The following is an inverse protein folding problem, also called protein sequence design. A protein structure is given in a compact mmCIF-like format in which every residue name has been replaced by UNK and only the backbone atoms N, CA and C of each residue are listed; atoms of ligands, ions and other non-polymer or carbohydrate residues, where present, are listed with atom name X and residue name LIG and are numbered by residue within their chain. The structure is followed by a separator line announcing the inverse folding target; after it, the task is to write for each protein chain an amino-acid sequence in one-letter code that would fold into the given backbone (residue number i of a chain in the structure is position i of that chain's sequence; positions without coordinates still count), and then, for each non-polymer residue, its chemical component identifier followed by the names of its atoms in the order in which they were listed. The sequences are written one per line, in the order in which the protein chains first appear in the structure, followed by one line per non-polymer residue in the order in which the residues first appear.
data_IF_147498130347
#
_entry.id   IF_147498130347
#
_cell.length_a   1.000
_cell.length_b   1.000
_cell.length_c   1.000
_cell.angle_alpha   90.00
_cell.angle_beta   90.00
_cell.angle_gamma   90.00
#
_symmetry.space_group_name_H-M   'P 1'
#
loop_
_entity.id
_entity.type
_entity.pdbx_description
1 polymer ?
#
# COMPACT_ATOMS: atom_id res chain seq x y z
N UNK A 1 5.82 -19.39 24.82
CA UNK A 1 5.86 -19.70 23.54
C UNK A 1 4.51 -20.31 22.79
N UNK A 2 4.46 -19.10 21.76
CA UNK A 2 3.72 -18.73 20.89
C UNK A 2 3.98 -17.85 19.96
N UNK A 3 5.39 -17.83 19.29
CA UNK A 3 6.03 -16.56 18.05
C UNK A 3 6.34 -17.26 17.36
N UNK A 4 6.72 -18.88 17.29
CA UNK A 4 7.58 -19.56 16.49
C UNK A 4 6.75 -19.88 15.12
N UNK A 5 5.21 -19.86 14.32
CA UNK A 5 4.72 -20.56 13.63
C UNK A 5 5.39 -19.26 12.49
N UNK A 6 4.94 -18.24 12.91
CA UNK A 6 5.22 -17.18 11.62
C UNK A 6 6.82 -17.27 10.67
N UNK A 7 7.71 -17.44 11.60
CA UNK A 7 8.90 -18.00 10.94
C UNK A 7 9.05 -18.84 10.01
N UNK A 8 8.48 -20.35 9.78
CA UNK A 8 8.49 -20.83 8.68
C UNK A 8 8.26 -20.64 7.23
N UNK A 9 7.13 -19.89 7.02
CA UNK A 9 6.69 -19.41 5.60
C UNK A 9 7.77 -18.70 5.19
N UNK A 10 8.49 -17.55 5.50
CA UNK A 10 10.01 -16.82 5.22
C UNK A 10 11.20 -17.21 5.29
N UNK A 11 12.00 -18.17 6.22
CA UNK A 11 13.09 -19.02 6.19
C UNK A 11 13.56 -19.54 4.80
N UNK A 12 12.64 -19.89 4.00
CA UNK A 12 13.15 -20.71 2.46
C UNK A 12 13.51 -19.63 1.65
N UNK A 13 14.21 -18.62 2.20
CA UNK A 13 14.93 -17.41 0.91
C UNK A 13 16.58 -16.79 0.89
N UNK A 14 16.98 -17.23 2.13
CA UNK A 14 18.30 -17.29 2.55
C UNK A 14 19.35 -18.49 2.93
N UNK A 15 19.95 -19.23 1.28
CA UNK A 15 20.66 -19.75 1.61
C UNK A 15 21.77 -19.69 0.20
N UNK A 16 22.59 -19.18 0.24
CA UNK A 16 24.27 -19.31 -0.14
C UNK A 16 24.75 -18.08 -0.93
N UNK A 17 25.77 -17.61 -0.57
CA UNK A 17 27.17 -17.44 -0.83
C UNK A 17 27.93 -17.47 0.16
N UNK A 18 29.05 -18.51 0.60
CA UNK A 18 30.09 -18.47 1.48
C UNK A 18 31.13 -18.93 0.12
N UNK A 19 32.36 -17.98 -0.48
CA UNK A 19 33.38 -18.26 -0.36
C UNK A 19 34.57 -16.63 0.10
N UNK A 20 35.70 -17.46 1.02
CA UNK A 20 36.86 -17.10 1.01
C UNK A 20 37.59 -15.98 0.26
N UNK A 21 38.25 -14.94 1.02
CA UNK A 21 39.34 -14.34 0.47
C UNK A 21 40.76 -13.46 0.97
N UNK A 22 41.07 -13.98 1.70
CA UNK A 22 42.64 -13.75 2.41
C UNK A 22 43.27 -12.35 2.13
N UNK A 23 43.55 -11.42 3.98
CA UNK A 23 44.50 -10.58 3.92
C UNK A 23 44.03 -8.87 3.84
N UNK A 24 44.44 -8.33 4.63
CA UNK A 24 44.89 -7.32 4.15
C UNK A 24 44.13 -6.01 6.11
N UNK A 25 45.01 -6.34 6.98
CA UNK A 25 44.97 -5.20 8.45
C UNK A 25 45.18 -3.63 8.11
N UNK A 26 43.78 -3.25 7.76
CA UNK A 26 44.26 -1.38 8.12
C UNK A 26 42.85 -1.35 9.34
N UNK A 27 42.97 -1.15 10.31
CA UNK A 27 42.02 -0.83 10.94
C UNK A 27 40.87 0.71 10.99
N UNK A 28 40.21 0.16 9.96
CA UNK A 28 38.59 0.99 9.80
C UNK A 28 38.03 0.23 11.02
N UNK A 29 37.05 1.21 11.23
CA UNK A 29 36.07 0.94 12.08
C UNK A 29 35.38 0.01 11.14
N UNK A 30 35.43 -1.52 11.33
CA UNK A 30 34.27 -2.59 11.01
C UNK A 30 33.07 -2.15 11.40
N UNK A 31 31.97 -1.42 10.36
CA UNK A 31 30.56 -1.64 10.95
C UNK A 31 30.38 -3.30 10.53
N UNK A 32 30.03 -3.89 12.20
CA UNK A 32 29.56 -5.21 12.09
C UNK A 32 28.79 -5.94 11.39
N UNK A 33 28.40 -5.92 10.16
CA UNK A 33 27.37 -6.45 9.57
C UNK A 33 26.78 -6.93 10.42
N UNK A 34 25.44 -6.40 10.20
CA UNK A 34 24.70 -7.65 11.38
C UNK A 34 24.16 -9.07 10.78
N UNK A 35 24.20 -9.96 11.96
CA UNK A 35 23.47 -11.11 11.48
C UNK A 35 22.14 -11.09 11.21
N UNK A 36 22.16 -11.25 10.08
CA UNK A 36 20.38 -10.86 10.08
C UNK A 36 19.39 -12.17 10.79
N UNK A 37 19.91 -13.18 11.24
CA UNK A 37 19.22 -13.95 12.25
C UNK A 37 19.52 -12.96 13.32
N UNK A 38 20.17 -12.37 13.96
CA UNK A 38 20.42 -11.90 15.28
C UNK A 38 19.20 -10.44 15.15
N UNK A 39 19.56 -9.75 13.94
CA UNK A 39 18.17 -8.47 13.51
C UNK A 39 16.86 -8.97 13.57
N UNK A 40 16.83 -10.03 12.88
CA UNK A 40 15.24 -10.66 13.24
C UNK A 40 14.90 -11.10 14.60
N UNK A 41 16.08 -11.68 15.17
CA UNK A 41 15.55 -12.33 16.71
C UNK A 41 15.44 -11.11 17.58
N UNK A 42 16.43 -10.07 17.23
CA UNK A 42 16.17 -8.59 18.45
C UNK A 42 14.86 -7.70 17.85
N UNK A 43 14.32 -7.72 16.93
CA UNK A 43 13.22 -7.28 16.50
C UNK A 43 12.18 -7.93 16.72
N UNK A 44 11.53 -9.16 16.82
CA UNK A 44 10.64 -9.79 17.55
C UNK A 44 10.77 -9.56 18.73
N UNK A 45 11.74 -9.55 19.72
CA UNK A 45 11.79 -9.41 20.95
C UNK A 45 11.51 -7.77 21.18
N UNK A 46 12.01 -6.71 20.55
CA UNK A 46 11.27 -5.25 20.71
C UNK A 46 9.50 -5.57 20.49
N UNK A 47 8.97 -6.17 19.02
CA UNK A 47 7.86 -6.62 18.95
C UNK A 47 6.91 -6.74 20.17
N UNK A 48 7.71 -7.95 20.37
CA UNK A 48 6.54 -8.65 21.92
C UNK A 48 6.95 -7.91 22.90
N UNK A 49 7.82 -6.97 23.49
CA UNK A 49 8.26 -6.23 24.44
C UNK A 49 7.32 -5.18 24.46
N UNK A 50 6.92 -4.64 23.08
CA UNK A 50 5.56 -3.33 23.20
C UNK A 50 4.58 -3.71 22.40
N UNK A 51 3.91 -5.23 22.53
CA UNK A 51 2.79 -5.73 22.05
C UNK A 51 1.49 -4.86 23.02
N UNK A 52 1.12 -4.93 22.46
CA UNK A 52 -1.06 -4.57 23.45
C UNK A 52 -1.64 -5.65 23.23
N UNK A 53 -1.92 -6.70 23.75
CA UNK A 53 -2.71 -7.38 23.95
C UNK A 53 -4.26 -6.81 24.33
N UNK A 54 -5.27 -7.38 23.21
CA UNK A 54 -6.68 -7.31 23.01
C UNK A 54 -7.01 -8.25 24.65
N UNK A 55 -8.32 -7.56 24.99
CA UNK A 55 -9.25 -6.47 23.87
C UNK A 55 -8.74 -5.21 24.26
N UNK A 56 -8.71 -4.24 23.35
CA UNK A 56 -7.99 -2.65 23.45
C UNK A 56 -8.24 -2.29 22.58
N UNK A 57 -8.87 -1.14 22.79
CA UNK A 57 -8.41 0.04 22.04
C UNK A 57 -7.12 0.91 21.63
N UNK A 58 -6.61 0.68 20.13
CA UNK A 58 -5.25 1.56 19.84
C UNK A 58 -5.70 2.89 19.15
N UNK A 59 -5.09 3.93 19.16
CA UNK A 59 -4.90 5.28 18.87
C UNK A 59 -4.30 4.83 17.57
N UNK A 60 -4.42 5.52 16.52
CA UNK A 60 -4.32 4.91 15.04
C UNK A 60 -3.65 7.04 14.77
N UNK A 61 -2.29 7.27 15.37
CA UNK A 61 -2.10 8.82 15.20
C UNK A 61 -3.35 9.55 15.92
N UNK A 62 -3.58 10.94 15.10
CA UNK A 62 -4.70 11.74 15.39
C UNK A 62 -5.79 11.43 14.69
N UNK A 63 -6.04 10.47 13.53
CA UNK A 63 -7.25 10.01 12.56
C UNK A 63 -8.11 9.30 13.29
N UNK A 64 -7.80 8.29 13.82
CA UNK A 64 -8.69 6.97 13.94
C UNK A 64 -8.38 6.42 15.09
N UNK A 65 -9.23 5.38 16.10
CA UNK A 65 -9.41 4.39 16.93
C UNK A 65 -9.39 2.90 16.18
N UNK A 66 -8.73 2.26 16.96
CA UNK A 66 -8.53 0.92 15.89
C UNK A 66 -9.03 -0.36 17.54
N UNK A 67 -10.42 -0.97 17.60
CA UNK A 67 -10.41 -1.97 18.20
C UNK A 67 -9.56 -3.18 18.33
N UNK A 68 -9.06 -4.01 18.71
CA UNK A 68 -8.47 -4.90 19.14
C UNK A 68 -8.85 -6.36 19.53
N UNK A 69 -9.26 -6.92 19.13
CA UNK A 69 -9.54 -8.64 19.73
C UNK A 69 -9.18 -9.14 20.76
N UNK A 70 -10.08 -10.20 21.50
CA UNK A 70 -8.95 -10.50 22.42
C UNK A 70 -7.67 -11.58 22.14
N UNK A 71 -7.75 -12.17 20.31
CA UNK A 71 -6.98 -13.17 20.50
C UNK A 71 -6.06 -12.38 19.56
N UNK A 72 -5.80 -11.16 19.54
CA UNK A 72 -5.41 -10.37 18.84
C UNK A 72 -3.99 -9.71 19.86
N UNK A 73 -3.18 -8.74 19.20
CA UNK A 73 -1.97 -7.83 19.61
C UNK A 73 -1.88 -6.80 18.92
N UNK A 74 -1.86 -5.78 19.12
CA UNK A 74 -1.33 -4.46 18.29
C UNK A 74 0.34 -4.42 18.48
N UNK A 75 0.87 -4.14 17.78
CA UNK A 75 2.54 -4.22 17.96
C UNK A 75 2.63 -2.22 17.13
N UNK A 76 3.29 -1.76 18.06
CA UNK A 76 2.42 -0.42 17.89
C UNK A 76 4.22 0.38 16.71
N UNK A 77 4.26 0.82 16.24
CA UNK A 77 6.05 1.81 16.11
C UNK A 77 6.51 2.46 17.70
N UNK A 78 7.96 2.48 17.93
CA UNK A 78 9.01 2.20 16.07
C UNK A 78 8.85 0.42 16.46
N UNK A 79 8.15 -0.57 16.97
CA UNK A 79 8.72 -2.10 17.10
C UNK A 79 7.77 -2.61 15.71
N UNK A 80 7.09 -2.11 14.92
CA UNK A 80 6.62 -2.48 14.04
C UNK A 80 7.51 -1.99 12.55
N UNK A 81 8.39 -1.09 13.11
CA UNK A 81 9.37 -0.62 11.49
C UNK A 81 10.64 -1.68 11.94
N UNK A 82 10.80 -1.71 12.46
CA UNK A 82 11.98 -2.68 13.26
C UNK A 82 11.49 -4.26 12.79
N UNK A 83 10.13 -4.55 12.68
CA UNK A 83 10.32 -5.95 12.37
C UNK A 83 10.07 -6.16 10.74
N UNK A 84 9.33 -4.97 10.51
CA UNK A 84 9.64 -4.83 8.92
C UNK A 84 10.73 -4.55 8.10
N UNK A 85 11.81 -3.92 8.59
CA UNK A 85 12.50 -3.84 7.93
C UNK A 85 13.85 -5.02 8.26
N UNK A 86 13.28 -6.02 9.28
CA UNK A 86 14.06 -7.09 9.47
C UNK A 86 13.86 -8.45 8.54
N UNK A 87 12.72 -8.26 8.14
CA UNK A 87 11.78 -9.33 7.12
C UNK A 87 11.78 -8.55 5.68
N UNK A 88 13.09 -8.02 5.47
CA UNK A 88 13.36 -7.31 4.51
C UNK A 88 12.98 -6.18 3.49
N UNK A 89 11.39 -5.44 4.23
CA UNK A 89 10.67 -4.84 3.65
C UNK A 89 11.22 -2.96 3.67
N UNK A 90 11.11 -1.60 3.13
CA UNK A 90 11.80 -0.82 3.45
C UNK A 90 11.44 0.02 4.68
N UNK A 91 12.03 1.03 4.77
CA UNK A 91 11.07 1.96 5.52
C UNK A 91 9.97 2.55 5.14
N UNK A 92 8.71 2.79 6.19
CA UNK A 92 7.60 3.73 5.67
C UNK A 92 7.15 4.14 6.86
N UNK A 93 7.07 5.20 6.67
CA UNK A 93 6.51 6.52 7.31
C UNK A 93 5.20 6.66 7.55
N UNK A 94 4.48 5.74 6.93
CA UNK A 94 3.13 5.87 7.04
C UNK A 94 2.59 4.26 7.67
N UNK A 95 3.40 3.58 8.13
CA UNK A 95 2.85 2.83 9.16
C UNK A 95 2.31 2.90 10.28
N UNK A 96 1.25 2.49 10.84
CA UNK A 96 0.73 2.83 12.08
C UNK A 96 1.30 1.38 13.16
N UNK A 97 1.32 0.07 12.60
CA UNK A 97 1.73 -0.58 13.22
C UNK A 97 0.86 -1.88 12.96
N UNK A 98 1.11 -3.29 13.57
CA UNK A 98 0.95 -4.49 13.36
C UNK A 98 -0.42 -4.94 13.87
N UNK A 99 -1.00 -5.69 13.49
CA UNK A 99 -1.63 -6.97 14.55
C UNK A 99 -1.79 -7.97 13.95
N UNK A 100 -1.26 -8.92 14.59
CA UNK A 100 -1.10 -10.65 14.46
C UNK A 100 -2.03 -10.74 15.13
N UNK A 101 -2.31 -12.74 15.25
CA UNK A 101 -3.26 -13.81 16.07
C UNK A 101 -1.91 -13.82 17.50
N UNK A 102 -2.77 -14.39 18.13
CA UNK A 102 -2.44 -14.58 19.69
C UNK A 102 -2.08 -16.44 19.72
N UNK A 103 -2.69 -17.11 18.56
CA UNK A 103 -2.56 -18.29 18.70
C UNK A 103 -1.59 -18.56 18.09
N UNK A 104 -0.74 -20.05 18.35
CA UNK A 104 0.59 -20.37 17.48
C UNK A 104 0.13 -21.45 16.37
N UNK A 105 -1.17 -21.48 16.06
CA UNK A 105 -1.56 -22.38 14.65
C UNK A 105 -1.80 -21.15 13.61
N UNK A 106 -2.06 -19.53 13.73
CA UNK A 106 -2.84 -18.33 13.23
C UNK A 106 -1.14 -17.99 13.18
N UNK A 107 -1.01 -17.78 11.32
CA UNK A 107 0.58 -17.01 10.70
C UNK A 107 -0.06 -16.10 9.77
N UNK A 108 -1.03 -15.28 9.96
CA UNK A 108 -1.54 -13.87 8.93
C UNK A 108 -1.02 -12.39 10.60
N UNK A 109 -0.31 -11.85 9.21
CA UNK A 109 -0.56 -10.02 9.82
C UNK A 109 -1.02 -9.18 9.05
N UNK A 110 -1.58 -8.73 9.86
CA UNK A 110 -2.24 -7.29 9.63
C UNK A 110 -1.26 -5.71 9.34
N UNK A 111 -1.29 -5.32 8.45
CA UNK A 111 -0.11 -4.02 8.01
C UNK A 111 -1.41 -2.92 8.36
N UNK A 112 -1.15 -2.36 9.16
CA UNK A 112 -2.24 -0.97 9.64
C UNK A 112 -1.47 0.31 9.37
N UNK A 113 -1.40 1.11 8.20
CA UNK A 113 -0.97 2.62 7.38
C UNK A 113 -2.20 3.26 7.54
N UNK A 114 -1.73 4.92 7.42
CA UNK A 114 -2.27 6.00 7.10
C UNK A 114 -1.33 6.79 6.27
N UNK A 115 -2.09 6.87 5.13
CA UNK A 115 -1.85 7.67 4.04
C UNK A 115 -2.45 8.82 3.93
N UNK A 116 -1.50 10.33 4.03
CA UNK A 116 -2.02 11.54 4.11
C UNK A 116 -1.72 12.23 2.95
N UNK A 117 -3.08 11.61 1.68
CA UNK A 117 -3.03 11.62 0.47
C UNK A 117 -3.98 13.10 0.07
N UNK A 118 -4.78 13.17 0.77
CA UNK A 118 -6.14 14.07 1.00
C UNK A 118 -7.14 13.54 0.41
N UNK A 119 -8.38 14.19 0.33
CA UNK A 119 -9.82 13.62 0.34
C UNK A 119 -9.35 13.17 -1.26
N UNK A 120 -10.04 11.94 -1.26
CA UNK A 120 -9.85 10.71 -2.42
C UNK A 120 -11.32 10.58 -2.61
N UNK A 121 -11.99 11.59 -3.98
CA UNK A 121 -13.37 11.26 -4.36
C UNK A 121 -13.15 9.91 -5.09
N UNK A 122 -14.68 9.66 -4.83
CA UNK A 122 -14.83 7.93 -4.68
C UNK A 122 -16.33 8.03 -6.35
N UNK A 123 -16.03 8.73 -7.14
CA UNK A 123 -16.91 9.07 -8.11
C UNK A 123 -16.81 8.38 -9.23
N UNK A 124 -15.21 7.58 -9.45
CA UNK A 124 -14.97 6.49 -10.43
C UNK A 124 -14.92 5.28 -10.02
N UNK A 125 -15.32 5.19 -8.60
CA UNK A 125 -15.55 3.70 -8.31
C UNK A 125 -17.25 3.01 -9.22
N UNK A 126 -17.54 3.85 -9.92
CA UNK A 126 -19.06 3.49 -10.23
C UNK A 126 -18.96 3.33 -12.03
N UNK A 127 -17.45 3.47 -12.36
CA UNK A 127 -16.85 3.38 -13.85
C UNK A 127 -15.93 2.54 -14.13
N UNK A 128 -15.79 1.32 -13.06
CA UNK A 128 -14.28 0.80 -13.18
C UNK A 128 -14.78 -0.72 -14.10
N UNK A 129 -13.64 -0.65 -14.75
CA UNK A 129 -12.99 -2.02 -15.51
C UNK A 129 -12.01 -2.26 -14.93
N UNK A 130 -12.96 -3.77 -14.38
CA UNK A 130 -11.65 -4.98 -13.16
C UNK A 130 -10.70 -5.43 -13.78
N UNK A 131 -10.81 -5.18 -15.44
CA UNK A 131 -9.67 -6.25 -16.32
C UNK A 131 -8.33 -5.49 -16.35
N UNK A 132 -8.93 -4.03 -16.65
CA UNK A 132 -7.99 -2.76 -16.76
C UNK A 132 -7.08 -2.97 -15.49
N UNK A 133 -8.05 -2.53 -14.33
CA UNK A 133 -7.34 -2.16 -12.84
C UNK A 133 -5.96 -3.64 -12.35
N UNK A 134 -6.60 -4.51 -13.19
CA UNK A 134 -5.72 -6.05 -13.19
C UNK A 134 -4.40 -6.04 -13.89
N UNK A 135 -4.82 -5.02 -15.19
CA UNK A 135 -3.16 -5.22 -15.99
C UNK A 135 -2.83 -4.19 -15.61
N UNK A 136 -3.64 -2.79 -15.13
CA UNK A 136 -2.21 -2.01 -14.11
C UNK A 136 -1.58 -2.19 -12.60
N UNK A 137 -2.07 -3.18 -11.94
CA UNK A 137 -2.01 -4.19 -10.88
C UNK A 137 -0.44 -4.85 -11.66
N UNK A 138 -0.14 -5.51 -12.54
CA UNK A 138 0.65 -6.30 -13.13
C UNK A 138 1.57 -5.92 -13.35
N UNK A 139 1.46 -4.42 -14.22
CA UNK A 139 2.08 -3.52 -14.53
C UNK A 139 2.79 -2.75 -13.74
N UNK A 140 2.03 -2.26 -12.58
CA UNK A 140 2.65 -1.81 -11.27
C UNK A 140 3.87 -2.73 -10.38
N UNK A 141 2.85 -4.20 -10.49
CA UNK A 141 4.31 -5.16 -9.89
C UNK A 141 5.26 -5.57 -11.17
N UNK A 142 5.49 -5.62 -12.12
CA UNK A 142 6.62 -5.38 -13.04
C UNK A 142 7.77 -4.41 -12.86
N UNK A 143 6.76 -3.70 -12.81
CA UNK A 143 8.23 -2.19 -12.48
C UNK A 143 8.44 -2.00 -11.08
N UNK A 144 7.74 -2.53 -9.85
CA UNK A 144 8.45 -3.11 -8.44
C UNK A 144 9.44 -3.85 -8.33
N UNK A 145 9.74 -5.23 -9.59
CA UNK A 145 9.89 -6.37 -9.66
C UNK A 145 11.55 -5.92 -10.00
N UNK A 146 11.86 -5.08 -10.76
CA UNK A 146 13.19 -4.16 -10.95
C UNK A 146 13.83 -3.80 -10.03
N UNK A 147 13.14 -3.13 -9.10
CA UNK A 147 13.88 -2.59 -7.62
C UNK A 147 13.90 -3.84 -6.94
N UNK A 148 12.95 -4.83 -6.73
CA UNK A 148 13.24 -5.97 -5.58
C UNK A 148 14.18 -7.14 -6.32
N UNK A 149 15.03 -6.95 -7.62
CA UNK A 149 15.87 -8.08 -7.91
C UNK A 149 17.27 -7.59 -7.82
N UNK A 150 17.18 -5.82 -8.05
CA UNK A 150 18.24 -4.93 -7.75
C UNK A 150 18.53 -5.25 -6.17
N UNK A 151 17.82 -5.29 -5.09
CA UNK A 151 18.41 -5.69 -3.47
C UNK A 151 18.31 -7.29 -3.64
N UNK A 152 18.38 -8.51 -4.68
CA UNK A 152 18.51 -9.85 -4.70
C UNK A 152 16.89 -9.89 -3.49
N UNK A 153 16.16 -9.24 -3.73
CA UNK A 153 14.63 -9.72 -3.67
C UNK A 153 14.24 -10.73 -5.08
N UNK A 154 13.35 -12.39 -4.60
CA UNK A 154 12.35 -12.94 -5.72
C UNK A 154 11.85 -11.71 -6.24
N UNK A 155 11.33 -11.48 -7.64
CA UNK A 155 10.18 -10.88 -8.31
C UNK A 155 9.06 -11.82 -7.83
N UNK A 156 7.78 -10.71 -8.16
CA UNK A 156 6.56 -11.70 -7.74
C UNK A 156 5.74 -11.19 -9.25
N UNK A 157 5.06 -12.74 -9.20
CA UNK A 157 4.09 -13.34 -10.53
C UNK A 157 2.76 -12.88 -9.75
N UNK A 158 2.30 -11.90 -9.85
CA UNK A 158 0.57 -11.73 -9.93
C UNK A 158 -0.25 -13.12 -10.63
N UNK A 159 -1.06 -14.05 -9.74
CA UNK A 159 -1.31 -15.48 -10.24
C UNK A 159 -2.99 -14.83 -10.70
N UNK A 160 -3.89 -14.46 -9.69
CA UNK A 160 -4.97 -13.83 -10.07
C UNK A 160 -5.64 -12.99 -9.19
N UNK A 161 -7.08 -12.58 -9.13
CA UNK A 161 -7.78 -12.06 -8.18
C UNK A 161 -8.40 -13.01 -7.03
N UNK A 162 -8.06 -12.76 -5.75
CA UNK A 162 -8.68 -14.09 -4.58
C UNK A 162 -9.86 -13.67 -4.55
N UNK A 163 -10.18 -11.53 -4.17
CA UNK A 163 -11.11 -11.30 -4.06
C UNK A 163 -11.77 -9.76 -5.04
N UNK A 164 -12.16 -9.28 -6.44
CA UNK A 164 -12.08 -8.55 -7.14
C UNK A 164 -12.54 -7.33 -5.78
N UNK A 165 -11.90 -6.03 -7.13
CA UNK A 165 -12.25 -4.19 -6.26
C UNK A 165 -13.79 -4.65 -5.99
N UNK A 166 -14.25 -4.43 -4.70
CA UNK A 166 -15.56 -3.87 -4.36
C UNK A 166 -15.33 -2.70 -3.67
N UNK A 167 -16.03 -1.54 -3.98
CA UNK A 167 -16.06 -0.36 -3.13
C UNK A 167 -17.43 -0.09 -1.98
N UNK A 168 -17.67 0.12 -0.86
CA UNK A 168 -18.99 -0.01 -0.52
C UNK A 168 -18.92 2.06 -0.36
N UNK A 169 -19.54 2.73 -1.27
CA UNK A 169 -19.91 4.00 -0.74
C UNK A 169 -20.53 4.46 0.65
N UNK A 170 -21.64 3.15 1.48
CA UNK A 170 -22.57 3.97 2.05
C UNK A 170 -21.06 3.87 3.33
N UNK A 171 -20.26 3.24 3.34
CA UNK A 171 -19.14 3.20 4.45
C UNK A 171 -18.27 3.65 4.10
N UNK A 172 -17.51 4.08 2.87
CA UNK A 172 -16.31 4.88 2.06
C UNK A 172 -15.46 3.35 2.23
N UNK A 173 -16.03 2.28 1.97
CA UNK A 173 -14.64 1.44 2.64
C UNK A 173 -14.12 0.35 0.99
N UNK A 174 -13.42 0.44 0.60
CA UNK A 174 -12.64 -0.12 -0.74
C UNK A 174 -11.87 -2.11 -0.06
N UNK A 175 -12.41 -2.65 -0.40
CA UNK A 175 -11.84 -4.15 -0.36
C UNK A 175 -11.46 -4.87 -1.82
N UNK A 176 -10.34 -5.68 -1.99
CA UNK A 176 -9.90 -5.97 -2.81
C UNK A 176 -8.88 -7.43 -2.61
N UNK A 177 -8.54 -8.07 -3.42
CA UNK A 177 -7.60 -9.24 -2.89
C UNK A 177 -7.04 -10.29 -4.10
N UNK A 178 -5.71 -10.48 -3.90
CA UNK A 178 -4.96 -10.72 -5.18
C UNK A 178 -3.93 -11.98 -4.50
N UNK A 179 -3.60 -13.02 -5.06
CA UNK A 179 -2.86 -13.93 -5.23
C UNK A 179 -1.36 -13.68 -6.06
N UNK A 180 -0.37 -13.86 -4.77
CA UNK A 180 1.22 -13.50 -5.62
C UNK A 180 1.92 -15.35 -5.54
N UNK A 181 2.82 -15.32 -6.27
CA UNK A 181 3.76 -16.34 -6.56
C UNK A 181 4.79 -15.44 -6.50
N UNK A 182 6.03 -15.99 -5.32
CA UNK A 182 7.31 -15.68 -5.69
C UNK A 182 8.11 -16.52 -6.86
N UNK A 183 9.37 -15.94 -8.07
CA UNK A 183 10.00 -16.42 -8.58
C UNK A 183 10.41 -17.60 -8.69
N UNK A 184 10.32 -18.82 -8.72
CA UNK A 184 11.01 -19.85 -8.34
C UNK A 184 10.76 -20.71 -7.13
N UNK A 185 9.02 -20.15 -6.73
CA UNK A 185 8.75 -20.65 -6.27
C UNK A 185 7.74 -21.94 -6.34
N UNK A 186 7.86 -23.22 -5.71
CA UNK A 186 7.29 -24.42 -5.86
C UNK A 186 6.09 -24.10 -6.48
N UNK A 187 5.64 -24.94 -6.94
CA UNK A 187 4.08 -24.91 -7.76
C UNK A 187 3.05 -25.93 -6.86
N UNK A 188 3.27 -26.57 -5.71
CA UNK A 188 2.94 -27.34 -5.09
C UNK A 188 2.85 -26.45 -3.56
N UNK A 189 3.71 -24.95 -3.27
CA UNK A 189 3.49 -24.59 -2.10
C UNK A 189 2.21 -23.27 -2.48
N UNK A 190 1.77 -23.06 -1.28
CA UNK A 190 0.27 -22.37 -1.10
C UNK A 190 1.25 -20.79 -1.72
N UNK A 191 -0.31 -19.71 -2.50
CA UNK A 191 0.44 -18.43 -2.78
C UNK A 191 0.67 -17.63 -1.92
N UNK A 192 1.27 -16.79 -1.73
CA UNK A 192 1.03 -15.28 -1.07
C UNK A 192 -0.39 -14.56 -1.52
N UNK A 193 -0.98 -14.10 -0.41
CA UNK A 193 -2.29 -13.52 -0.37
C UNK A 193 -2.06 -12.24 0.39
N UNK A 194 -2.26 -11.22 -0.56
CA UNK A 194 -2.31 -9.46 0.03
C UNK A 194 -3.79 -9.36 -0.14
N UNK A 195 -4.61 -9.64 0.80
CA UNK A 195 -5.78 -8.80 1.42
C UNK A 195 -5.79 -7.92 1.58
N UNK A 196 -6.28 -6.45 0.46
CA UNK A 196 -6.21 -5.31 0.90
C UNK A 196 -7.86 -4.60 1.33
N UNK A 197 -7.92 -3.76 2.51
CA UNK A 197 -8.85 -3.08 2.73
C UNK A 197 -8.68 -1.84 3.06
N UNK A 198 -9.35 -0.76 2.75
CA UNK A 198 -9.20 0.74 3.25
C UNK A 198 -10.40 1.31 3.72
N UNK A 199 -10.10 2.03 4.44
CA UNK A 199 -10.89 3.03 4.96
C UNK A 199 -10.81 4.61 4.67
N UNK A 200 -11.93 5.19 3.99
CA UNK A 200 -11.30 6.51 2.95
C UNK A 200 -12.04 7.66 4.91
N UNK A 201 -11.09 8.71 4.78
CA UNK A 201 -11.08 9.90 5.44
C UNK A 201 -11.14 10.96 4.89
N UNK A 202 -11.47 11.76 5.97
CA UNK A 202 -11.09 12.88 5.56
C UNK A 202 -9.95 13.95 4.52
N UNK A 203 -8.62 13.27 5.51
CA UNK A 203 -7.17 13.85 4.75
C UNK A 203 -6.41 12.96 4.31
N UNK A 204 -7.56 11.32 4.10
CA UNK A 204 -6.66 10.44 3.32
C UNK A 204 -7.06 9.46 3.93
N UNK A 205 -6.46 8.21 3.73
CA UNK A 205 -7.30 6.70 4.46
C UNK A 205 -6.15 5.62 5.17
N UNK A 206 -6.75 4.98 5.82
CA UNK A 206 -6.61 4.24 6.73
C UNK A 206 -6.52 2.68 5.93
N UNK A 207 -5.25 2.20 5.60
CA UNK A 207 -5.58 0.31 5.28
C UNK A 207 -4.90 -0.37 6.32
N UNK A 208 -5.69 -1.35 6.21
CA UNK A 208 -5.30 -2.66 6.63
C UNK A 208 -5.46 -4.09 5.64
N UNK A 209 -3.75 -4.25 5.67
CA UNK A 209 -3.49 -4.70 4.76
C UNK A 209 -3.43 -6.87 5.02
N UNK A 210 -4.09 -7.63 4.79
CA UNK A 210 -3.79 -8.57 5.49
C UNK A 210 -2.76 -9.29 4.78
N UNK A 211 -1.79 -10.07 5.21
CA UNK A 211 -1.11 -11.04 4.72
C UNK A 211 -1.27 -12.85 4.77
N UNK A 212 -1.67 -13.17 3.99
CA UNK A 212 -1.65 -14.62 4.51
C UNK A 212 -1.56 -15.62 3.31
N UNK A 213 -1.42 -16.75 3.33
CA UNK A 213 -1.45 -17.93 2.50
C UNK A 213 -3.00 -18.43 1.86
N UNK A 214 -2.78 -18.89 0.25
CA UNK A 214 -3.64 -19.00 -0.45
C UNK A 214 -4.81 -19.82 0.32
N UNK A 215 -4.36 -20.62 1.03
CA UNK A 215 -4.93 -21.84 1.35
C UNK A 215 -5.92 -21.37 2.86
N UNK A 216 -5.06 -20.38 3.42
CA UNK A 216 -6.13 -19.94 4.89
C UNK A 216 -6.51 -18.56 4.84
N UNK A 217 -6.83 -18.06 3.51
CA UNK A 217 -7.45 -16.37 3.39
C UNK A 217 -8.84 -17.01 3.82
N UNK A 218 -9.53 -18.02 3.39
CA UNK A 218 -11.04 -18.06 4.06
C UNK A 218 -11.26 -18.33 5.33
N UNK A 219 -9.90 -18.67 5.90
CA UNK A 219 -10.02 -18.76 7.69
C UNK A 219 -9.73 -17.15 8.34
N UNK A 220 -8.42 -16.26 7.56
CA UNK A 220 -7.78 -15.51 8.01
C UNK A 220 -8.73 -14.41 7.50
N UNK A 221 -9.97 -13.78 6.28
CA UNK A 221 -10.14 -12.72 5.95
C UNK A 221 -11.10 -12.36 7.39
N UNK A 222 -11.79 -13.43 8.05
CA UNK A 222 -12.89 -12.64 8.96
C UNK A 222 -12.06 -11.38 10.26
N UNK A 223 -10.83 -11.54 10.17
CA UNK A 223 -10.53 -11.11 11.26
C UNK A 223 -9.48 -9.53 10.77
N UNK A 224 -9.23 -9.44 9.41
CA UNK A 224 -9.33 -8.13 9.08
C UNK A 224 -10.48 -7.48 8.52
N UNK A 225 -11.13 -7.77 8.24
CA UNK A 225 -13.31 -7.46 8.20
C UNK A 225 -13.90 -7.05 9.28
N UNK A 226 -13.34 -7.79 10.66
CA UNK A 226 -13.75 -7.34 11.80
C UNK A 226 -12.89 -6.01 12.09
N UNK A 227 -11.90 -6.32 12.19
CA UNK A 227 -10.70 -5.20 12.34
C UNK A 227 -10.73 -3.75 11.78
N UNK A 228 -11.71 -4.22 10.04
CA UNK A 228 -12.10 -2.98 9.23
C UNK A 228 -13.35 -1.95 9.52
N UNK A 229 -14.44 -3.41 10.29
CA UNK A 229 -15.65 -2.77 11.02
C UNK A 229 -15.40 -2.30 12.28
N UNK A 230 -14.36 -2.46 13.18
CA UNK A 230 -13.91 -2.01 14.08
C UNK A 230 -13.27 -0.64 14.14
N UNK A 231 -12.72 -0.20 12.82
CA UNK A 231 -11.95 1.30 13.12
C UNK A 231 -13.15 2.52 12.40
N UNK A 232 -12.59 3.51 13.90
CA UNK A 232 -13.36 4.34 13.87
C UNK A 232 -12.64 6.09 13.74
N UNK A 233 -13.06 6.32 12.73
CA UNK A 233 -12.20 7.81 12.64
C UNK A 233 -12.91 8.71 14.05
N UNK A 234 -12.03 9.33 14.11
CA UNK A 234 -11.93 10.61 15.03
C UNK A 234 -13.31 11.70 14.31
N UNK A 235 -14.11 12.74 15.39
CA UNK A 235 -14.30 13.69 14.89
C UNK A 235 -13.72 14.89 13.99
N UNK A 236 -14.25 15.20 12.75
CA UNK A 236 -13.57 15.48 12.24
C UNK A 236 -12.79 15.32 11.04
N UNK A 237 -12.80 13.74 11.12
CA UNK A 237 -11.50 13.14 10.89
C UNK A 237 -12.37 12.30 9.63
N UNK A 238 -13.28 12.44 9.43
CA UNK A 238 -14.55 10.69 8.93
C UNK A 238 -14.29 11.71 7.40
N UNK A 239 -14.68 10.48 6.45
CA UNK A 239 -15.06 11.29 4.68
C UNK A 239 -15.90 12.20 4.91
N UNK A 240 -17.06 12.02 5.42
CA UNK A 240 -18.57 13.08 5.37
C UNK A 240 -17.92 14.30 6.10
N UNK A 241 -16.58 14.42 6.60
CA UNK A 241 -16.24 15.55 7.60
C UNK A 241 -15.20 16.27 6.29
N UNK A 242 -15.22 16.11 5.01
CA UNK A 242 -14.90 17.17 3.94
C UNK A 242 -15.23 18.35 3.67
N UNK A 243 -14.41 19.35 3.80
CA UNK A 243 -15.04 20.88 3.09
C UNK A 243 -13.96 21.26 2.15
N UNK A 244 -14.93 21.47 1.24
CA UNK A 244 -14.17 21.47 -0.28
C UNK A 244 -13.64 22.85 -0.31
N UNK A 245 -14.01 23.62 0.26
CA UNK A 245 -13.05 25.12 0.48
C UNK A 245 -11.84 25.23 1.22
N UNK A 246 -11.76 23.96 2.36
CA UNK A 246 -10.49 23.87 3.28
C UNK A 246 -9.04 22.72 2.91
N UNK A 247 -10.05 21.92 2.15
CA UNK A 247 -9.53 20.48 2.39
C UNK A 247 -8.79 20.14 1.16
N UNK A 248 -7.49 19.40 1.31
CA UNK A 248 -6.72 18.87 -0.14
C UNK A 248 -7.58 17.76 -0.23
N UNK A 249 -7.75 17.98 -1.92
CA UNK A 249 -8.25 16.75 -2.74
C UNK A 249 -6.92 15.76 -2.92
N UNK A 250 -7.25 14.60 -3.15
CA UNK A 250 -6.04 14.01 -3.64
C UNK A 250 -6.14 14.01 -5.26
N UNK A 251 -4.80 13.77 -5.66
CA UNK A 251 -4.51 14.01 -7.24
C UNK A 251 -5.09 12.91 -7.99
N UNK A 252 -5.85 11.41 -7.54
CA UNK A 252 -6.18 10.89 -7.65
C UNK A 252 -7.35 9.95 -7.38
N UNK A 253 -8.24 9.09 -7.97
CA UNK A 253 -9.47 8.46 -7.39
C UNK A 253 -8.97 7.24 -6.74
N UNK A 254 -10.11 6.64 -6.14
CA UNK A 254 -10.13 5.07 -5.61
C UNK A 254 -9.32 4.21 -6.73
N UNK A 255 -9.74 4.49 -8.29
CA UNK A 255 -9.09 3.14 -8.79
C UNK A 255 -7.50 3.11 -8.19
N UNK A 256 -6.91 4.12 -8.48
CA UNK A 256 -5.47 4.21 -7.94
C UNK A 256 -5.22 3.39 -6.57
N UNK A 257 -5.82 3.18 -5.58
CA UNK A 257 -5.76 2.36 -4.57
C UNK A 257 -5.89 0.71 -5.17
N UNK A 258 -6.29 0.18 -6.02
CA UNK A 258 -6.16 -1.03 -6.29
C UNK A 258 -5.09 -0.90 -7.66
N UNK A 259 -5.04 -0.52 -8.73
CA UNK A 259 -3.90 -0.63 -9.79
C UNK A 259 -2.73 0.26 -9.56
N UNK A 260 -2.29 0.78 -8.72
CA UNK A 260 -1.01 1.35 -7.97
C UNK A 260 -0.53 2.73 -9.13
N UNK A 261 0.03 2.82 -9.09
CA UNK A 261 1.31 3.90 -9.77
C UNK A 261 0.47 4.21 -10.90
N UNK A 262 0.51 2.73 -11.87
CA UNK A 262 0.21 2.98 -13.15
C UNK A 262 -1.76 3.67 -13.22
N UNK A 263 -2.45 3.19 -12.75
CA UNK A 263 -3.45 3.52 -11.91
C UNK A 263 -3.34 5.16 -11.61
N UNK A 264 -2.95 5.52 -10.82
CA UNK A 264 -2.80 6.92 -10.22
C UNK A 264 -2.47 8.26 -11.78
N UNK A 265 -1.68 7.46 -12.75
CA UNK A 265 -1.15 8.17 -13.90
C UNK A 265 -2.36 8.11 -14.82
N UNK A 266 -3.88 7.08 -15.40
CA UNK A 266 -4.65 7.04 -16.12
C UNK A 266 -5.67 7.87 -15.23
N UNK A 267 -5.57 8.15 -13.87
CA UNK A 267 -6.34 8.81 -13.45
C UNK A 267 -6.56 10.45 -13.45
N UNK A 268 -4.84 10.65 -13.41
CA UNK A 268 -4.38 12.13 -14.07
C UNK A 268 -4.91 12.43 -15.43
N UNK A 269 -4.18 11.30 -16.18
CA UNK A 269 -4.97 11.72 -17.64
C UNK A 269 -6.85 11.49 -17.81
N UNK A 270 -7.75 11.00 -16.95
CA UNK A 270 -8.12 10.94 -17.52
C UNK A 270 -9.00 12.40 -16.58
N UNK A 271 -8.45 13.16 -15.90
CA UNK A 271 -8.80 14.55 -15.55
C UNK A 271 -8.18 15.10 -15.95
N UNK A 272 -7.39 14.89 -16.95
CA UNK A 272 -6.44 15.87 -18.14
C UNK A 272 -7.38 15.85 -19.31
N UNK A 273 -7.74 14.74 -19.78
CA UNK A 273 -8.70 14.84 -20.59
C UNK A 273 -10.07 15.30 -20.70
N UNK A 274 -10.57 15.45 -19.38
CA UNK A 274 -11.77 15.81 -18.98
C UNK A 274 -11.41 17.13 -19.23
N UNK A 275 -10.67 18.00 -18.10
CA UNK A 275 -10.44 18.87 -18.88
C UNK A 275 -9.87 19.39 -19.89
N UNK A 276 -9.55 18.87 -20.82
CA UNK A 276 -9.10 19.41 -22.04
C UNK A 276 -10.78 19.03 -23.01
N UNK A 277 -11.40 18.13 -22.34
CA UNK A 277 -12.11 18.19 -23.73
C UNK A 277 -13.59 19.99 -23.06
N UNK A 278 -13.67 19.55 -21.67
CA UNK A 278 -14.05 20.59 -21.37
C UNK A 278 -13.99 22.27 -22.01
N UNK A 279 -12.87 22.82 -21.84
CA UNK A 279 -11.62 23.75 -22.43
C UNK A 279 -11.73 23.70 -24.40
N UNK A 280 -11.66 22.77 -24.54
CA UNK A 280 -11.55 22.27 -25.91
C UNK A 280 -12.02 23.25 -27.10
N UNK A 281 -13.51 23.76 -26.81
CA UNK A 281 -14.36 24.96 -27.34
C UNK A 281 -13.37 26.36 -27.26
N UNK A 282 -12.99 26.62 -25.88
CA UNK A 282 -12.20 27.67 -25.30
C UNK A 282 -10.87 28.03 -25.94
N UNK A 283 -10.15 26.82 -26.15
CA UNK A 283 -8.85 27.02 -26.75
C UNK A 283 -8.76 26.96 -28.29
N UNK A 284 -9.93 26.94 -28.78
CA UNK A 284 -9.94 26.87 -30.11
C UNK A 284 -10.47 27.98 -30.61
N UNK A 285 -11.32 28.85 -29.35
CA UNK A 285 -11.61 29.51 -29.81
C UNK A 285 -10.31 30.91 -29.92
N UNK A 286 -9.25 30.28 -28.34
CA UNK A 286 -8.67 31.37 -28.38
C UNK A 286 -7.54 31.21 -29.63
N UNK A 287 -6.82 30.22 -29.98
CA UNK A 287 -6.40 29.96 -31.76
C UNK A 287 -6.47 30.61 -32.35
N UNK A 288 -7.92 30.70 -32.95
CA UNK A 288 -8.41 31.36 -34.02
C UNK A 288 -8.28 32.54 -33.95
N UNK A 289 -8.83 32.98 -32.43
CA UNK A 289 -9.06 35.00 -32.05
C UNK A 289 -7.27 35.74 -31.82
N UNK A 290 -6.53 34.94 -32.03
CA UNK A 290 -4.79 34.80 -31.72
C UNK A 290 -4.25 35.07 -32.98
N UNK A 291 -4.87 33.94 -33.70
CA UNK A 291 -4.48 33.62 -35.19
C UNK A 291 -4.63 34.71 -35.93
N UNK A 292 -6.11 34.80 -35.86
CA UNK A 292 -6.53 36.15 -36.33
C UNK A 292 -6.12 37.35 -36.10
N UNK A 293 -5.02 37.56 -35.13
CA UNK A 293 -4.89 38.74 -34.58
C UNK A 293 -3.34 39.02 -34.89
N UNK A 294 -2.51 37.98 -35.24
CA UNK A 294 -1.70 37.72 -35.60
C UNK A 294 -1.37 37.84 -37.11
N UNK A 295 -2.23 37.28 -37.80
CA UNK A 295 -2.27 37.82 -39.27
C UNK A 295 -2.80 39.45 -39.82
N UNK A 296 -3.52 40.01 -38.55
CA UNK A 296 -3.53 41.17 -38.89
C UNK A 296 -2.54 42.43 -38.54
N UNK A 297 -1.53 41.62 -37.81
CA UNK A 297 -0.26 42.38 -36.99
C UNK A 297 0.27 42.48 -38.52
N UNK A 298 0.80 40.94 -39.20
CA UNK A 298 1.31 40.75 -40.46
C UNK A 298 1.05 41.34 -41.36
N UNK A 299 -0.25 42.05 -41.68
CA UNK A 299 -0.77 42.46 -43.02
C UNK A 299 -0.88 43.76 -42.93
N UNK A 300 -0.46 44.45 -41.95
CA UNK A 300 -0.04 45.56 -41.89
C UNK A 300 1.61 46.22 -42.49
N UNK A 301 1.34 46.49 -44.17
CA UNK A 301 2.39 47.15 -44.88
C UNK A 301 2.41 48.74 -44.40
N UNK A 302 3.54 48.76 -43.81
CA UNK A 302 4.41 50.10 -43.73
C UNK A 302 3.90 50.85 -45.26
N UNK A 303 3.12 52.32 -44.50
CA UNK A 303 3.12 53.07 -45.86
C UNK A 303 4.26 53.82 -45.57
N UNK A 304 4.71 54.22 -47.06
CA UNK A 304 5.71 54.81 -47.68
C UNK A 304 5.52 56.60 -46.72
#
# INVERSE_FOLDING_TARGET
MGFQGALRAWASALACASTMGLMGVTAAHAQQASNPEQEIKQAWAAAKASAQAGPTSVALRDQATLKIGANEVFIPQPAAGQLMHAMGNGNNQDLLGLVMPTDEESDWMVIAEYEASGYIKDDDAKDWNVDDLFKSLKEGTAAANEEREKRGIPALEIQGWVERPHYDAATHRLIWSMAARSKGQPANEPESVNYNTYALGRDGYISLNLITASDHVNADKPAVQKLLADLDFKDGKRYTDFNAKTDKVAEYGLAALVGGIAAKKLGLFAVIAAFLAKFAKVAILAVAGFGAAIAKFFKRKPSA
#
